data_IF_943885747705
#
_entry.id   IF_943885747705
#
_cell.length_a   1.000
_cell.length_b   1.000
_cell.length_c   1.000
_cell.angle_alpha   90.00
_cell.angle_beta   90.00
_cell.angle_gamma   90.00
#
_symmetry.space_group_name_H-M   'P 1'
#
loop_
_entity.id
_entity.type
_entity.pdbx_description
1 polymer ?
#
# COMPACT_ATOMS: atom_id res chain seq x y z
N UNK A 1 -9.39 12.38 17.19
CA UNK A 1 -8.76 11.20 17.05
C UNK A 1 -7.84 11.89 15.62
N UNK A 2 -7.29 11.18 15.20
CA UNK A 2 -6.26 11.23 13.83
C UNK A 2 -7.53 11.41 12.65
N UNK A 3 -6.77 12.80 11.97
CA UNK A 3 -8.10 12.94 10.92
C UNK A 3 -7.45 11.60 9.79
N UNK A 4 -9.23 11.18 9.38
CA UNK A 4 -8.97 10.68 7.98
C UNK A 4 -8.73 11.58 6.98
N UNK A 5 -9.38 12.40 6.41
CA UNK A 5 -8.84 13.64 5.51
C UNK A 5 -7.70 13.61 5.45
N UNK A 6 -6.96 14.22 6.72
CA UNK A 6 -5.42 14.55 6.84
C UNK A 6 -4.72 13.19 6.41
N UNK A 7 -5.02 12.37 7.03
CA UNK A 7 -3.82 10.70 5.92
C UNK A 7 -4.21 10.72 4.60
N UNK A 8 -5.61 10.79 4.07
CA UNK A 8 -5.93 11.04 2.90
C UNK A 8 -4.95 11.72 1.67
N UNK A 9 -4.80 13.02 2.05
CA UNK A 9 -3.96 14.38 1.86
C UNK A 9 -2.77 13.87 1.71
N UNK A 10 -2.19 13.47 2.94
CA UNK A 10 -0.82 12.92 2.92
C UNK A 10 -0.47 11.92 1.69
N UNK A 11 -1.74 10.91 1.78
CA UNK A 11 -1.28 9.75 0.68
C UNK A 11 -0.98 9.95 -0.91
N UNK A 12 -2.12 10.92 -0.70
CA UNK A 12 -2.08 11.84 -2.10
C UNK A 12 -0.66 12.53 -2.64
N UNK A 13 -0.60 13.07 -1.72
CA UNK A 13 1.22 13.99 -2.00
C UNK A 13 2.52 13.02 -2.27
N UNK A 14 2.34 11.76 -1.33
CA UNK A 14 3.13 10.90 -1.69
C UNK A 14 2.79 9.57 -3.14
N UNK A 15 1.64 9.80 -3.31
CA UNK A 15 1.38 9.05 -4.89
C UNK A 15 1.80 10.18 -5.68
N UNK A 16 1.51 11.52 -5.62
CA UNK A 16 1.80 12.50 -6.57
C UNK A 16 3.73 12.64 -6.80
N UNK A 17 4.51 12.22 -5.70
CA UNK A 17 5.49 12.27 -5.96
C UNK A 17 6.02 10.97 -6.83
N UNK A 18 5.95 9.71 -6.25
CA UNK A 18 5.91 8.86 -6.94
C UNK A 18 5.97 8.76 -7.82
N UNK A 19 4.62 9.01 -8.51
CA UNK A 19 4.04 8.83 -10.23
C UNK A 19 4.58 10.18 -11.20
N UNK A 20 5.02 11.34 -10.34
CA UNK A 20 5.50 12.18 -11.67
C UNK A 20 7.22 11.79 -11.75
N UNK A 21 7.60 10.98 -11.06
CA UNK A 21 9.09 10.52 -11.04
C UNK A 21 9.33 8.90 -11.83
N UNK A 22 7.99 8.29 -12.09
CA UNK A 22 7.83 7.14 -12.85
C UNK A 22 7.63 6.29 -12.14
N UNK A 23 7.42 6.07 -10.83
CA UNK A 23 7.48 4.96 -9.87
C UNK A 23 5.72 4.78 -9.91
N UNK A 24 4.96 3.96 -10.83
CA UNK A 24 3.59 3.82 -10.85
C UNK A 24 3.02 2.54 -9.84
N UNK A 25 3.61 1.54 -9.42
CA UNK A 25 3.29 0.33 -9.18
C UNK A 25 3.12 0.93 -7.23
N UNK A 26 1.59 1.41 -7.14
CA UNK A 26 2.17 1.21 -5.51
C UNK A 26 0.08 0.52 -4.98
N UNK A 27 0.68 0.21 -4.33
CA UNK A 27 -0.43 -0.80 -3.24
C UNK A 27 -0.26 0.40 -2.46
N UNK A 28 -1.51 0.68 -2.73
CA UNK A 28 -2.19 2.17 -1.78
C UNK A 28 -3.32 1.16 -0.47
N UNK A 29 -3.09 1.08 0.66
CA UNK A 29 -4.11 0.88 1.43
C UNK A 29 -4.87 1.81 2.60
N UNK A 30 -4.44 2.92 2.51
CA UNK A 30 -4.72 4.08 3.15
C UNK A 30 -6.38 4.22 3.54
N UNK A 31 -7.36 3.41 2.92
CA UNK A 31 -8.52 3.13 3.19
C UNK A 31 -9.13 1.91 3.86
N UNK A 32 -8.18 1.06 3.96
CA UNK A 32 -8.20 -0.18 4.49
C UNK A 32 -7.96 -0.42 6.45
N UNK A 33 -7.70 1.01 7.13
CA UNK A 33 -7.45 0.91 8.26
C UNK A 33 -8.46 0.24 9.22
N UNK A 34 -9.90 0.53 8.76
CA UNK A 34 -11.16 -0.06 9.60
C UNK A 34 -11.54 -0.90 9.46
N UNK A 35 -10.43 -1.86 8.51
CA UNK A 35 -11.45 -3.40 7.75
C UNK A 35 -10.45 -4.53 9.11
N UNK A 36 -11.65 -5.11 9.69
CA UNK A 36 -11.27 -5.74 10.85
C UNK A 36 -10.16 -7.06 10.55
N UNK A 37 -9.13 -6.77 11.54
CA UNK A 37 -7.58 -7.63 10.63
C UNK A 37 -6.59 -7.21 10.09
N UNK A 38 -6.86 -5.97 9.77
CA UNK A 38 -6.43 -5.14 8.43
C UNK A 38 -4.74 -4.76 9.38
N UNK A 39 -5.26 -3.99 10.45
CA UNK A 39 -3.95 -3.30 11.31
C UNK A 39 -3.87 -4.17 12.23
N UNK A 40 -2.40 -4.87 12.97
CA UNK A 40 -2.56 -5.44 14.05
C UNK A 40 -2.39 -4.23 15.25
N UNK A 41 -1.80 -3.07 14.97
CA UNK A 41 -1.78 -2.52 15.98
C UNK A 41 -2.47 -0.91 15.56
N UNK A 42 -1.83 0.09 16.18
CA UNK A 42 -2.25 2.02 15.71
C UNK A 42 -2.20 2.44 14.29
N UNK A 43 -1.03 1.09 13.78
CA UNK A 43 -0.07 1.87 12.69
C UNK A 43 0.73 0.97 11.89
N UNK A 44 0.68 -0.40 12.44
CA UNK A 44 1.25 -1.46 11.68
C UNK A 44 0.48 -2.55 10.75
N UNK A 45 0.76 -2.42 10.10
CA UNK A 45 -0.58 -4.33 9.02
C UNK A 45 -0.60 -5.35 9.86
N UNK A 46 -1.94 -6.09 10.53
CA UNK A 46 -1.68 -7.73 10.75
C UNK A 46 -2.44 -8.05 9.53
N UNK A 47 -2.96 -9.12 10.41
CA UNK A 47 -3.07 -10.55 9.47
C UNK A 47 -3.84 -10.31 8.03
N UNK A 48 -4.91 -9.88 7.80
CA UNK A 48 -5.41 -9.26 6.72
C UNK A 48 -4.72 -8.20 5.67
N UNK A 49 -4.10 -7.19 6.69
CA UNK A 49 -2.79 -6.52 5.87
C UNK A 49 -1.58 -7.25 4.82
N UNK A 50 -1.28 -8.01 5.86
CA UNK A 50 -0.18 -8.94 5.49
C UNK A 50 -0.46 -9.82 4.22
N UNK A 51 -1.47 -10.34 4.42
CA UNK A 51 -2.20 -10.86 3.32
C UNK A 51 -2.28 -10.15 2.24
N UNK A 52 -3.14 -8.84 2.09
CA UNK A 52 -3.16 -7.93 0.94
C UNK A 52 -2.05 -7.44 0.58
N UNK A 53 -1.30 -7.10 1.13
CA UNK A 53 0.25 -6.83 0.47
C UNK A 53 0.75 -7.72 -0.45
N UNK A 54 0.92 -9.33 0.22
CA UNK A 54 1.64 -10.70 -0.47
C UNK A 54 0.94 -10.70 -2.29
N UNK A 55 -0.57 -10.42 -1.78
CA UNK A 55 -1.34 -10.72 -3.49
C UNK A 55 -0.89 -9.22 -4.09
N UNK A 56 -0.35 -7.90 -3.64
CA UNK A 56 0.43 -7.75 -4.81
C UNK A 56 1.90 -7.84 -4.66
N UNK A 57 2.73 -7.54 -4.25
CA UNK A 57 3.95 -8.01 -3.71
C UNK A 57 4.27 -9.39 -4.79
N UNK A 58 3.55 -10.31 -4.60
CA UNK A 58 4.43 -12.00 -5.32
C UNK A 58 4.23 -11.33 -6.87
N UNK A 59 2.97 -11.16 -7.51
CA UNK A 59 2.93 -11.20 -8.71
C UNK A 59 4.09 -9.59 -9.41
N UNK A 60 3.78 -8.47 -8.47
CA UNK A 60 5.13 -7.66 -8.45
C UNK A 60 6.90 -8.10 -8.97
N UNK A 61 7.28 -9.05 -7.81
CA UNK A 61 8.41 -9.86 -8.22
C UNK A 61 8.71 -10.89 -9.43
N UNK A 62 7.30 -11.54 -9.26
CA UNK A 62 7.27 -12.54 -10.22
C UNK A 62 7.78 -12.23 -11.79
N UNK A 63 6.76 -11.04 -11.75
CA UNK A 63 6.77 -10.52 -13.16
C UNK A 63 8.39 -9.87 -13.97
N UNK A 64 8.87 -9.33 -12.86
CA UNK A 64 10.19 -8.73 -12.91
C UNK A 64 11.47 -9.74 -13.20
N UNK A 65 10.96 -11.13 -12.91
CA UNK A 65 11.55 -12.51 -13.12
C UNK A 65 11.61 -13.00 -14.24
N UNK A 66 10.63 -12.43 -15.14
CA UNK A 66 10.36 -13.02 -16.33
C UNK A 66 10.85 -11.92 -17.44
N UNK A 67 10.84 -10.96 -17.39
CA UNK A 67 10.97 -9.65 -18.19
C UNK A 67 13.14 -9.72 -17.78
N UNK A 68 13.84 -10.43 -16.99
CA UNK A 68 15.21 -10.19 -16.86
C UNK A 68 16.02 -11.59 -17.47
N UNK A 69 15.37 -12.07 -17.89
CA UNK A 69 15.56 -13.55 -18.84
C UNK A 69 16.03 -13.53 -20.14
#
# INVERSE_FOLDING_TARGET
>A
GLSQEMLQGFAKKIKFQLNSQGFNRIADFVNQAGTNYFMEDTIHLGWKGWLAADQQIRPFLEENHITAS
#
